data_IF_910912780268
#
_entry.id   IF_910912780268
#
_cell.length_a   1.000
_cell.length_b   1.000
_cell.length_c   1.000
_cell.angle_alpha   90.00
_cell.angle_beta   90.00
_cell.angle_gamma   90.00
#
_symmetry.space_group_name_H-M   'P 1'
#
loop_
_entity.id
_entity.type
_entity.pdbx_description
1 polymer ?
#
# COMPACT_ATOMS: atom_id res chain seq x y z
N UNK A 1 -6.56 -17.40 -2.53
CA UNK A 1 -5.33 -16.25 -3.02
C UNK A 1 -4.36 -17.15 -2.36
N UNK A 2 -2.96 -17.54 -3.05
CA UNK A 2 -1.49 -17.47 -2.55
C UNK A 2 -0.57 -16.73 -3.33
N UNK A 3 0.35 -16.67 -2.67
CA UNK A 3 1.23 -15.35 -2.60
C UNK A 3 2.62 -15.67 -2.13
N UNK A 4 3.48 -16.06 -3.29
CA UNK A 4 4.89 -15.46 -3.51
C UNK A 4 5.08 -14.54 -3.34
N UNK A 5 6.22 -14.05 -2.66
CA UNK A 5 7.26 -12.68 -2.43
C UNK A 5 8.50 -13.26 -3.04
N UNK A 6 8.92 -12.18 -3.80
CA UNK A 6 10.70 -11.85 -4.25
C UNK A 6 11.24 -10.62 -3.90
N UNK A 7 11.95 -10.53 -3.08
CA UNK A 7 12.38 -9.19 -2.59
C UNK A 7 14.17 -9.56 -1.96
N UNK A 8 14.01 -8.15 -2.32
CA UNK A 8 15.61 -7.51 -1.60
C UNK A 8 15.48 -6.56 -0.70
N UNK A 9 16.33 -6.44 0.09
CA UNK A 9 16.50 -5.15 1.58
C UNK A 9 15.31 -5.37 2.35
N UNK A 10 15.20 -3.98 2.76
CA UNK A 10 14.51 -3.56 3.96
C UNK A 10 13.31 -3.34 3.25
N UNK A 11 12.40 -2.49 1.95
CA UNK A 11 11.43 -2.49 1.39
C UNK A 11 10.75 -3.56 0.74
N UNK A 12 10.95 -4.66 1.08
CA UNK A 12 10.43 -6.19 0.73
C UNK A 12 9.97 -6.45 2.07
N UNK A 13 10.92 -6.62 2.84
CA UNK A 13 10.90 -6.99 4.37
C UNK A 13 9.71 -6.31 5.06
N UNK A 14 9.72 -4.60 4.78
CA UNK A 14 8.72 -4.03 5.72
C UNK A 14 7.55 -3.83 5.06
N UNK A 15 7.33 -4.25 3.62
CA UNK A 15 5.82 -4.97 3.22
C UNK A 15 5.49 -6.20 3.94
N UNK A 16 6.11 -7.59 3.83
CA UNK A 16 6.27 -8.35 4.05
C UNK A 16 5.68 -8.60 5.91
N UNK A 17 6.39 -7.59 6.63
CA UNK A 17 5.96 -8.13 7.83
C UNK A 17 4.80 -6.90 8.27
N UNK A 18 3.97 -5.96 7.23
CA UNK A 18 3.26 -5.44 7.91
C UNK A 18 2.09 -6.64 7.00
N UNK A 19 2.07 -7.38 6.06
CA UNK A 19 0.71 -8.09 5.58
C UNK A 19 0.90 -9.07 6.44
N UNK A 20 1.88 -10.26 7.19
CA UNK A 20 1.61 -10.88 8.54
C UNK A 20 1.30 -9.98 9.84
N UNK A 21 1.26 -8.78 9.91
CA UNK A 21 0.85 -7.95 10.78
C UNK A 21 2.03 -8.21 12.10
N UNK A 22 3.15 -8.32 11.96
CA UNK A 22 4.06 -8.38 12.60
C UNK A 22 3.90 -7.31 13.85
N UNK A 23 4.32 -8.40 15.56
CA UNK A 23 4.32 -7.01 16.71
C UNK A 23 5.23 -6.31 16.49
N UNK A 24 6.96 -6.90 15.76
CA UNK A 24 8.00 -5.81 15.52
C UNK A 24 8.08 -4.98 14.56
N UNK A 25 6.90 -5.24 13.66
CA UNK A 25 6.72 -4.25 12.91
C UNK A 25 6.92 -2.39 12.40
N UNK A 26 5.94 -2.10 13.26
CA UNK A 26 5.88 -0.66 13.65
C UNK A 26 6.69 -0.11 14.65
N UNK A 27 7.74 0.77 14.82
CA UNK A 27 8.55 1.26 15.32
C UNK A 27 8.66 2.43 15.70
N UNK A 28 8.13 3.09 14.79
CA UNK A 28 7.58 4.49 14.88
C UNK A 28 7.06 5.61 15.79
N UNK A 29 6.15 5.04 17.08
CA UNK A 29 5.50 5.19 18.17
C UNK A 29 7.04 4.79 19.49
N UNK A 30 7.87 4.58 19.37
CA UNK A 30 8.13 3.70 20.36
C UNK A 30 7.64 3.44 21.49
N UNK A 31 8.22 4.01 22.77
CA UNK A 31 7.77 3.50 24.22
C UNK A 31 5.65 4.05 24.49
N UNK A 32 5.64 5.19 23.11
CA UNK A 32 4.51 5.37 22.98
C UNK A 32 3.29 4.84 22.20
N UNK A 33 3.61 3.60 22.07
CA UNK A 33 3.10 2.17 21.28
C UNK A 33 1.41 2.50 22.27
N UNK A 34 0.91 2.11 21.70
CA UNK A 34 -0.68 1.84 21.60
C UNK A 34 -1.73 1.14 21.06
N UNK A 35 -0.60 0.22 20.15
CA UNK A 35 -0.85 -0.89 19.59
C UNK A 35 -2.17 -0.69 18.35
N UNK A 36 -2.33 0.97 18.17
CA UNK A 36 -3.94 0.64 16.71
C UNK A 36 -3.36 0.23 16.01
N UNK A 37 -2.63 -1.51 15.24
CA UNK A 37 -2.62 -2.17 14.44
C UNK A 37 -3.02 -3.20 15.24
N UNK A 38 -3.46 -3.67 16.43
CA UNK A 38 -3.39 -4.48 17.21
C UNK A 38 -4.77 -5.41 16.25
N UNK A 39 -6.28 -4.93 15.98
CA UNK A 39 -7.16 -5.35 15.14
C UNK A 39 -6.90 -5.50 13.63
N UNK A 40 -5.51 -5.21 12.97
CA UNK A 40 -5.54 -5.26 11.75
C UNK A 40 -5.01 -7.03 11.58
N UNK A 41 -5.85 -7.72 10.37
CA UNK A 41 -5.80 -9.24 10.24
C UNK A 41 -4.56 -9.04 10.06
N UNK A 42 -4.04 -10.37 10.29
CA UNK A 42 -2.40 -11.19 9.57
C UNK A 42 -2.78 -12.11 8.20
N UNK A 43 -2.41 -11.89 7.65
CA UNK A 43 -2.23 -12.61 5.46
C UNK A 43 -1.37 -13.57 5.95
N UNK A 44 -0.36 -14.15 7.09
CA UNK A 44 0.59 -15.15 7.00
C UNK A 44 0.25 -16.65 6.27
N UNK A 45 -0.93 -16.97 6.60
CA UNK A 45 -1.35 -18.21 5.97
C UNK A 45 -1.89 -17.82 4.19
N UNK A 46 -1.73 -17.02 3.66
CA UNK A 46 -1.67 -16.47 1.93
C UNK A 46 -0.85 -16.57 1.53
N UNK A 47 0.75 -16.66 2.41
CA UNK A 47 2.15 -16.47 1.79
C UNK A 47 2.88 -17.84 1.53
N UNK A 48 2.55 -18.72 0.13
CA UNK A 48 3.18 -20.09 0.35
C UNK A 48 4.94 -19.54 -0.27
N UNK A 49 5.43 -18.46 0.17
CA UNK A 49 6.75 -18.66 -0.56
C UNK A 49 7.21 -17.25 -0.16
N UNK A 50 8.71 -17.43 0.63
CA UNK A 50 9.60 -16.08 0.58
C UNK A 50 10.54 -16.63 0.30
N UNK A 51 11.30 -15.58 -0.44
CA UNK A 51 12.85 -15.90 -1.08
C UNK A 51 13.38 -14.06 -1.63
N UNK A 52 14.33 -14.06 -0.41
CA UNK A 52 15.29 -12.46 -0.27
C UNK A 52 16.50 -13.01 -1.13
N UNK A 53 16.61 -12.13 -2.14
CA UNK A 53 17.81 -11.95 -3.01
C UNK A 53 19.23 -11.20 -2.32
N UNK A 54 20.30 -11.30 -2.71
CA UNK A 54 21.32 -11.18 -1.99
C UNK A 54 21.35 -9.66 -2.62
N UNK A 55 21.77 -8.67 -1.53
CA UNK A 55 22.11 -7.41 -1.90
C UNK A 55 22.93 -7.14 -2.47
N UNK A 56 24.42 -7.97 -2.60
CA UNK A 56 25.41 -7.51 -3.11
C UNK A 56 25.67 -8.12 -4.50
N UNK A 57 24.45 -8.18 -5.60
CA UNK A 57 24.41 -8.61 -6.71
C UNK A 57 25.32 -7.93 -7.75
N UNK A 58 25.82 -8.42 -8.97
CA UNK A 58 26.92 -8.25 -9.61
C UNK A 58 25.75 -6.55 -10.23
N UNK A 59 26.37 -5.34 -11.02
CA UNK A 59 26.00 -4.53 -11.67
C UNK A 59 24.96 -5.13 -13.22
N UNK A 60 25.47 -6.36 -13.39
CA UNK A 60 24.75 -6.73 -14.64
C UNK A 60 24.62 -8.21 -14.46
N UNK A 61 23.67 -8.79 -14.40
CA UNK A 61 23.21 -10.44 -14.84
C UNK A 61 22.97 -11.43 -16.24
N UNK A 62 23.88 -11.44 -16.23
CA UNK A 62 23.91 -12.52 -17.48
C UNK A 62 22.74 -13.81 -17.59
N UNK A 63 22.49 -14.40 -16.43
CA UNK A 63 21.46 -15.37 -16.21
C UNK A 63 20.62 -15.25 -14.95
N UNK A 64 19.56 -14.67 -15.35
CA UNK A 64 18.89 -14.26 -14.08
C UNK A 64 18.11 -15.17 -13.18
N UNK A 65 18.15 -16.59 -14.46
CA UNK A 65 17.17 -17.05 -14.03
C UNK A 65 18.50 -18.33 -13.11
N UNK A 66 19.83 -18.12 -13.15
CA UNK A 66 20.25 -18.76 -11.85
C UNK A 66 20.33 -18.24 -10.68
N UNK A 67 19.92 -17.15 -10.52
CA UNK A 67 19.50 -16.76 -9.12
C UNK A 67 17.63 -16.83 -8.70
N UNK A 68 17.10 -17.59 -9.21
CA UNK A 68 15.67 -17.71 -8.86
C UNK A 68 15.77 -18.99 -7.88
N UNK A 69 14.76 -19.04 -7.27
CA UNK A 69 14.92 -20.09 -5.92
C UNK A 69 14.35 -21.18 -6.32
N UNK A 70 15.19 -22.40 -6.40
CA UNK A 70 15.00 -23.80 -7.15
C UNK A 70 13.76 -24.47 -6.63
N UNK A 71 13.05 -24.14 -6.07
CA UNK A 71 12.27 -24.49 -5.41
C UNK A 71 10.73 -23.94 -5.69
N UNK A 72 9.68 -23.42 -6.70
CA UNK A 72 8.89 -22.30 -6.50
C UNK A 72 7.22 -22.96 -6.32
N UNK A 73 6.98 -22.89 -5.16
CA UNK A 73 5.86 -23.06 -4.61
C UNK A 73 4.37 -22.76 -6.10
N UNK A 74 3.85 -23.72 -6.07
CA UNK A 74 2.63 -23.10 -6.89
C UNK A 74 1.46 -21.62 -6.24
N UNK A 75 1.39 -20.63 -6.85
CA UNK A 75 0.62 -19.17 -6.25
C UNK A 75 -0.50 -18.87 -7.26
N UNK A 76 -1.20 -17.63 -6.89
CA UNK A 76 -1.61 -16.93 -7.66
C UNK A 76 -1.16 -15.68 -7.92
N UNK A 77 -0.30 -15.10 -6.88
CA UNK A 77 0.06 -13.73 -6.92
C UNK A 77 1.82 -13.82 -6.61
N UNK A 78 2.29 -13.08 -7.74
CA UNK A 78 3.63 -12.99 -7.25
C UNK A 78 4.22 -11.56 -6.78
N UNK A 79 4.79 -11.41 -5.44
CA UNK A 79 5.19 -9.73 -5.10
C UNK A 79 6.52 -9.88 -5.86
N UNK A 80 7.17 -8.86 -6.34
CA UNK A 80 8.87 -8.65 -6.97
C UNK A 80 9.09 -7.53 -6.52
N UNK A 81 9.60 -7.39 -5.35
CA UNK A 81 9.59 -6.24 -4.42
C UNK A 81 10.82 -5.77 -4.60
N UNK A 82 11.53 -4.54 -4.61
CA UNK A 82 12.90 -4.08 -4.34
C UNK A 82 14.10 -5.20 -5.64
N UNK A 83 13.70 -6.10 -6.03
CA UNK A 83 14.45 -6.94 -6.70
C UNK A 83 15.86 -6.11 -7.82
N UNK A 84 16.81 -7.06 -8.23
CA UNK A 84 17.80 -6.23 -9.14
C UNK A 84 16.85 -6.10 -10.67
N UNK A 85 17.19 -4.93 -11.06
CA UNK A 85 16.56 -4.49 -12.47
C UNK A 85 16.24 -6.44 -13.28
N UNK A 86 18.02 -6.56 -13.42
CA UNK A 86 17.87 -7.36 -14.29
C UNK A 86 17.23 -8.90 -14.30
N UNK A 87 16.70 -9.35 -12.70
CA UNK A 87 15.90 -10.44 -12.48
C UNK A 87 14.85 -10.57 -12.68
N UNK A 88 13.98 -9.24 -13.20
CA UNK A 88 12.80 -9.24 -13.92
C UNK A 88 12.48 -9.86 -14.99
N UNK A 89 13.75 -9.94 -16.01
CA UNK A 89 13.69 -10.83 -17.02
C UNK A 89 13.28 -12.45 -16.70
N UNK A 90 13.60 -13.07 -15.43
CA UNK A 90 13.40 -14.45 -15.02
C UNK A 90 12.21 -14.44 -14.73
N UNK A 91 10.97 -13.30 -14.57
CA UNK A 91 9.64 -13.07 -14.20
C UNK A 91 8.62 -14.24 -15.12
N UNK A 92 8.69 -14.42 -16.18
CA UNK A 92 8.00 -14.60 -16.95
C UNK A 92 8.04 -16.40 -16.79
N UNK A 93 9.29 -16.69 -16.71
CA UNK A 93 9.63 -18.11 -16.41
C UNK A 93 9.12 -18.50 -15.20
N UNK A 94 9.49 -17.86 -14.07
CA UNK A 94 8.48 -18.14 -12.71
C UNK A 94 7.14 -18.28 -12.88
N UNK A 95 6.23 -17.14 -13.44
CA UNK A 95 5.13 -17.64 -13.49
C UNK A 95 4.74 -18.72 -14.31
N UNK A 96 5.66 -19.18 -15.65
CA UNK A 96 4.97 -20.44 -15.89
C UNK A 96 5.44 -21.83 -15.06
N UNK A 97 6.28 -21.88 -13.92
CA UNK A 97 6.62 -22.63 -13.37
C UNK A 97 5.65 -22.57 -11.79
N UNK A 98 5.20 -21.34 -11.24
CA UNK A 98 4.21 -21.14 -10.38
C UNK A 98 3.06 -21.03 -10.60
N UNK A 99 2.62 -21.13 -11.84
CA UNK A 99 1.24 -21.04 -12.33
C UNK A 99 0.21 -19.46 -12.07
N UNK A 100 1.35 -19.03 -11.40
CA UNK A 100 0.63 -17.57 -11.01
C UNK A 100 0.02 -16.61 -12.39
N UNK A 101 -0.79 -15.71 -11.76
CA UNK A 101 -2.06 -15.25 -12.49
C UNK A 101 -1.86 -13.83 -12.62
N UNK A 102 -1.22 -13.20 -11.64
CA UNK A 102 -0.60 -11.80 -11.02
C UNK A 102 0.72 -12.01 -11.04
N UNK A 103 1.05 -10.61 -11.66
CA UNK A 103 2.47 -9.52 -10.62
C UNK A 103 2.25 -8.56 -10.59
N UNK A 104 2.98 -8.24 -9.37
CA UNK A 104 2.55 -6.76 -8.70
C UNK A 104 4.44 -6.11 -8.43
N UNK A 105 4.98 -5.39 -9.03
CA UNK A 105 6.09 -5.09 -9.61
C UNK A 105 6.24 -3.43 -9.22
N UNK A 106 6.06 -3.57 -7.77
CA UNK A 106 5.98 -1.55 -7.09
C UNK A 106 7.39 -1.03 -7.72
N UNK A 107 7.27 0.26 -8.09
CA UNK A 107 8.68 1.02 -8.42
C UNK A 107 8.39 2.23 -7.28
N UNK A 108 9.38 1.69 -6.17
CA UNK A 108 10.08 2.94 -5.11
C UNK A 108 11.03 3.38 -5.30
N UNK A 109 11.69 2.70 -6.22
CA UNK A 109 12.93 3.43 -6.57
C UNK A 109 13.42 3.53 -7.96
N UNK A 110 13.81 4.56 -8.81
CA UNK A 110 13.31 3.88 -9.87
C UNK A 110 14.44 3.66 -10.72
N UNK A 111 16.06 3.97 -10.12
CA UNK A 111 17.30 3.01 -10.13
C UNK A 111 17.05 1.48 -10.51
N UNK A 112 16.07 0.91 -8.99
CA UNK A 112 16.27 -0.61 -8.84
C UNK A 112 14.91 -1.31 -9.93
N UNK A 113 13.90 -0.09 -10.51
CA UNK A 113 13.16 -0.53 -11.22
C UNK A 113 12.77 0.50 -12.65
N UNK A 114 13.67 0.16 -13.63
CA UNK A 114 13.88 1.38 -14.22
C UNK A 114 12.51 0.83 -15.54
N UNK A 115 11.42 2.34 -15.69
CA UNK A 115 10.34 1.85 -16.46
C UNK A 115 10.16 1.20 -17.68
N UNK A 116 11.36 1.29 -18.41
CA UNK A 116 11.47 0.28 -19.53
C UNK A 116 11.08 -1.17 -19.37
N UNK A 117 12.13 -1.86 -18.59
CA UNK A 117 12.09 -2.93 -17.96
C UNK A 117 10.29 -3.08 -17.44
N UNK A 118 10.18 -2.78 -16.63
CA UNK A 118 9.01 -3.18 -15.90
C UNK A 118 7.30 -2.89 -17.13
N UNK A 119 7.74 -1.94 -18.16
CA UNK A 119 6.74 -1.81 -19.22
C UNK A 119 7.15 -3.06 -20.14
N UNK A 120 8.59 -3.28 -20.45
CA UNK A 120 8.56 -4.68 -20.94
C UNK A 120 7.74 -6.11 -20.81
N UNK A 121 8.14 -6.00 -19.27
CA UNK A 121 7.67 -7.22 -18.67
C UNK A 121 6.26 -7.25 -18.16
N UNK A 122 5.74 -6.24 -18.78
CA UNK A 122 3.94 -5.77 -18.35
C UNK A 122 3.57 -6.51 -19.80
N UNK A 123 4.06 -5.99 -21.10
CA UNK A 123 3.79 -6.41 -22.25
C UNK A 123 4.12 -8.37 -22.48
N UNK A 124 5.08 -8.23 -21.71
CA UNK A 124 5.65 -10.07 -22.02
C UNK A 124 4.10 -10.88 -21.45
N UNK A 125 4.12 -10.41 -20.13
CA UNK A 125 3.04 -11.26 -19.40
C UNK A 125 2.00 -10.81 -20.04
N UNK A 126 0.94 -9.61 -20.47
CA UNK A 126 -0.13 -9.52 -20.40
C UNK A 126 -0.53 -10.03 -21.83
N UNK A 127 0.16 -10.21 -23.12
CA UNK A 127 0.28 -10.78 -23.93
C UNK A 127 -0.06 -12.41 -23.28
N UNK A 128 0.21 -12.83 -22.79
CA UNK A 128 -0.22 -14.34 -22.08
C UNK A 128 -1.35 -14.54 -21.04
N UNK A 129 -2.06 -13.34 -21.18
CA UNK A 129 -3.20 -12.93 -20.17
C UNK A 129 -2.87 -13.01 -18.73
N UNK A 130 -1.49 -12.79 -18.23
CA UNK A 130 -1.57 -13.02 -16.83
C UNK A 130 -1.19 -11.34 -16.55
N UNK A 131 -1.67 -10.88 -15.15
CA UNK A 131 -2.45 -9.51 -14.60
C UNK A 131 -0.95 -9.29 -14.45
N UNK A 132 -0.43 -7.74 -15.12
CA UNK A 132 0.59 -7.30 -14.17
C UNK A 132 0.16 -5.68 -13.33
N UNK A 133 0.83 -4.79 -13.07
CA UNK A 133 1.11 -4.01 -12.02
C UNK A 133 2.08 -3.68 -11.53
N UNK A 134 2.80 -2.14 -11.66
CA UNK A 134 3.88 -1.56 -11.40
C UNK A 134 3.36 -0.26 -10.60
N UNK A 135 2.39 0.09 -9.86
CA UNK A 135 2.21 0.79 -8.74
C UNK A 135 3.90 1.96 -8.72
N UNK A 136 3.95 3.06 -8.84
CA UNK A 136 4.34 3.93 -8.37
C UNK A 136 4.07 5.25 -7.65
N UNK A 137 4.29 5.60 -6.50
CA UNK A 137 4.76 4.65 -5.57
C UNK A 137 3.90 3.04 -5.48
N UNK A 138 4.04 2.15 -4.43
CA UNK A 138 3.25 0.90 -4.07
C UNK A 138 1.83 1.41 -3.77
N UNK A 139 2.15 2.28 -2.68
CA UNK A 139 0.48 2.93 -2.08
C UNK A 139 -0.33 3.85 -3.44
N UNK A 140 0.53 4.27 -4.55
CA UNK A 140 -0.87 3.99 -5.71
C UNK A 140 -1.41 2.66 -6.21
N UNK A 141 -1.41 1.58 -5.82
CA UNK A 141 -2.14 0.87 -6.42
C UNK A 141 -3.86 0.85 -5.99
N UNK A 142 -4.50 1.21 -7.08
CA UNK A 142 -5.53 0.50 -6.39
C UNK A 142 -6.64 -0.51 -7.60
N UNK A 143 -7.79 -0.62 -7.09
CA UNK A 143 -8.42 -1.68 -8.32
C UNK A 143 -8.79 -1.04 -9.85
N UNK A 144 -8.09 -2.30 -10.03
CA UNK A 144 -7.78 -2.10 -11.65
C UNK A 144 -8.51 -2.88 -12.60
N UNK A 145 -9.47 -3.55 -12.08
CA UNK A 145 -10.19 -4.17 -12.95
C UNK A 145 -9.94 -5.80 -12.98
N UNK A 146 -8.65 -5.99 -12.52
CA UNK A 146 -7.96 -6.99 -12.52
C UNK A 146 -8.10 -7.96 -11.45
N UNK A 147 -8.78 -9.23 -11.43
CA UNK A 147 -9.29 -10.08 -10.43
C UNK A 147 -8.55 -10.44 -9.58
N UNK A 148 -6.96 -10.78 -9.66
CA UNK A 148 -6.05 -11.27 -8.87
C UNK A 148 -5.55 -9.95 -7.76
N UNK A 149 -5.17 -8.75 -8.93
CA UNK A 149 -4.96 -7.48 -8.38
C UNK A 149 -5.73 -6.81 -7.34
N UNK A 150 -6.85 -6.75 -7.58
CA UNK A 150 -8.04 -6.42 -7.16
C UNK A 150 -8.21 -7.09 -5.78
N UNK A 151 -8.19 -8.55 -5.75
CA UNK A 151 -8.24 -9.43 -4.52
C UNK A 151 -7.18 -8.95 -3.42
N UNK A 152 -6.01 -8.93 -3.68
CA UNK A 152 -4.65 -8.00 -2.83
C UNK A 152 -5.30 -6.49 -2.63
N UNK A 153 -6.03 -5.87 -3.40
CA UNK A 153 -6.57 -4.66 -2.86
C UNK A 153 -7.64 -4.55 -1.96
N UNK A 154 -8.36 -5.97 -2.11
CA UNK A 154 -9.26 -6.35 -1.17
C UNK A 154 -8.66 -6.78 0.16
N UNK A 155 -7.72 -7.07 0.42
CA UNK A 155 -7.06 -7.29 1.57
C UNK A 155 -6.82 -6.08 2.75
N UNK A 156 -6.82 -4.88 1.92
CA UNK A 156 -6.85 -3.52 2.84
C UNK A 156 -5.72 -3.35 2.17
N UNK A 157 -4.73 -3.46 0.96
CA UNK A 157 -3.15 -2.86 1.02
C UNK A 157 -3.42 -2.66 -0.42
N UNK A 158 -2.80 -1.32 -0.96
CA UNK A 158 -3.23 -0.18 -2.11
C UNK A 158 -2.65 1.45 -1.42
N UNK A 159 -3.71 1.88 -2.39
CA UNK A 159 -3.57 3.47 -1.74
C UNK A 159 -4.91 3.65 -1.06
N UNK A 160 -4.25 4.53 0.26
CA UNK A 160 -5.07 4.62 1.52
C UNK A 160 -6.10 4.96 1.32
N UNK A 161 -7.00 4.40 2.41
CA UNK A 161 -8.98 4.61 2.42
C UNK A 161 -8.94 4.90 4.15
N UNK A 162 -9.42 5.92 4.30
CA UNK A 162 -9.24 6.54 5.68
C UNK A 162 -11.01 6.49 6.23
N UNK A 163 -11.78 6.43 7.15
CA UNK A 163 -12.68 6.92 7.81
C UNK A 163 -12.38 7.95 9.02
N UNK A 164 -12.52 9.81 8.71
CA UNK A 164 -12.12 10.06 9.41
C UNK A 164 -13.69 10.65 10.57
N UNK A 165 -13.33 10.85 11.76
CA UNK A 165 -14.06 11.44 12.57
C UNK A 165 -13.70 12.40 13.08
N UNK A 166 -14.67 13.61 13.34
CA UNK A 166 -14.65 14.91 13.28
C UNK A 166 -15.49 15.16 14.64
N UNK A 167 -15.22 16.78 15.09
CA UNK A 167 -15.73 17.20 16.47
C UNK A 167 -17.41 17.85 16.09
N UNK A 168 -18.19 17.75 16.85
CA UNK A 168 -19.61 18.09 16.91
C UNK A 168 -19.33 19.59 15.73
N UNK A 169 -18.14 20.86 16.07
CA UNK A 169 -17.99 22.25 15.23
C UNK A 169 -17.54 21.90 14.29
N UNK A 170 -16.67 20.85 13.97
CA UNK A 170 -15.87 20.53 12.71
C UNK A 170 -14.40 20.97 12.70
N UNK A 171 -14.18 21.45 13.83
CA UNK A 171 -12.60 21.94 14.14
C UNK A 171 -11.48 20.53 14.63
N UNK A 172 -11.85 19.81 14.89
CA UNK A 172 -11.10 19.00 15.52
C UNK A 172 -11.04 17.46 14.96
N UNK A 173 -9.95 16.75 14.89
CA UNK A 173 -10.52 15.59 14.39
C UNK A 173 -10.34 14.99 15.78
N UNK A 174 -11.31 13.51 15.79
CA UNK A 174 -11.55 12.75 17.22
C UNK A 174 -10.40 11.54 17.30
N UNK A 175 -10.77 11.21 15.33
CA UNK A 175 -9.60 10.08 15.03
C UNK A 175 -10.01 9.50 13.69
N UNK A 176 -8.93 8.66 13.42
CA UNK A 176 -9.47 8.23 11.72
C UNK A 176 -9.12 6.39 11.64
N UNK A 177 -9.76 5.95 11.16
CA UNK A 177 -9.90 4.28 10.91
C UNK A 177 -9.32 3.83 9.60
N UNK A 178 -8.41 3.26 9.57
CA UNK A 178 -7.48 3.12 7.94
C UNK A 178 -8.79 2.00 7.71
N UNK A 179 -9.40 2.06 6.44
CA UNK A 179 -9.75 0.95 5.70
C UNK A 179 -9.01 0.15 4.86
N UNK A 180 -8.15 0.84 3.92
CA UNK A 180 -7.16 0.61 3.23
C UNK A 180 -5.85 0.70 3.79
N UNK A 181 -4.32 0.12 3.93
CA UNK A 181 -3.87 0.49 4.42
C UNK A 181 -2.63 0.85 2.96
N UNK A 182 -1.32 1.29 3.13
CA UNK A 182 -0.14 2.03 2.32
C UNK A 182 0.48 0.48 2.13
N UNK A 183 1.07 -0.63 1.79
CA UNK A 183 2.07 -1.53 1.75
C UNK A 183 3.04 -1.41 2.64
N UNK A 184 3.69 -0.10 3.03
CA UNK A 184 4.88 -0.43 4.05
C UNK A 184 4.48 0.09 5.19
N UNK A 185 2.79 0.07 5.38
CA UNK A 185 2.12 0.74 6.87
C UNK A 185 1.91 2.22 7.07
N UNK A 186 2.61 2.93 6.58
CA UNK A 186 2.61 4.63 6.92
C UNK A 186 0.91 5.34 7.35
N UNK A 187 0.18 4.55 6.53
CA UNK A 187 -1.55 4.88 6.80
C UNK A 187 -1.84 4.95 8.31
N UNK A 188 -1.33 3.68 8.89
CA UNK A 188 -1.76 3.80 10.54
C UNK A 188 -1.21 4.96 11.31
N UNK A 189 0.06 4.75 10.97
CA UNK A 189 0.92 6.15 11.86
C UNK A 189 0.29 7.64 11.69
N UNK A 190 0.26 7.69 10.58
CA UNK A 190 -0.63 8.90 9.73
C UNK A 190 -2.23 9.10 10.15
N UNK A 191 -2.63 8.02 10.48
CA UNK A 191 -3.78 8.53 11.23
C UNK A 191 -4.22 8.39 12.90
N UNK A 192 -2.90 7.90 13.58
CA UNK A 192 -2.68 7.90 14.49
C UNK A 192 -2.35 9.40 14.61
N UNK A 193 -1.61 10.22 14.36
CA UNK A 193 -1.28 11.36 14.61
C UNK A 193 -1.94 12.46 13.64
N UNK A 194 -3.60 12.38 13.43
CA UNK A 194 -4.31 13.15 13.18
C UNK A 194 -5.26 13.35 14.55
N UNK A 195 -5.42 11.91 15.07
CA UNK A 195 -6.21 12.13 16.51
C UNK A 195 -6.18 13.02 17.47
N UNK A 196 -7.03 13.78 17.52
CA UNK A 196 -7.08 14.80 18.61
C UNK A 196 -6.73 16.19 18.13
N UNK A 197 -6.10 16.71 16.73
CA UNK A 197 -5.58 17.70 15.83
C UNK A 197 -6.49 18.42 15.65
N UNK A 198 -6.22 19.75 15.15
CA UNK A 198 -6.62 21.14 14.42
C UNK A 198 -6.90 20.48 13.11
N UNK A 199 -8.67 20.63 12.46
CA UNK A 199 -8.11 20.55 11.28
C UNK A 199 -7.60 21.83 10.56
N UNK A 200 -7.54 22.54 11.00
CA UNK A 200 -6.97 23.53 9.87
C UNK A 200 -5.52 23.33 9.76
N UNK A 201 -4.29 22.72 10.83
CA UNK A 201 -3.09 21.92 10.27
C UNK A 201 -2.82 20.59 9.95
N UNK A 202 -4.30 19.99 9.30
CA UNK A 202 -3.97 18.30 9.18
C UNK A 202 -2.82 18.34 8.17
N UNK A 203 -2.37 19.46 7.41
CA UNK A 203 -1.11 19.38 6.17
C UNK A 203 -0.11 19.32 6.83
N UNK A 204 0.40 19.56 7.92
CA UNK A 204 1.53 19.81 8.52
C UNK A 204 1.43 18.42 9.28
N UNK A 205 -0.07 18.05 9.88
CA UNK A 205 0.19 17.16 10.81
C UNK A 205 0.68 15.59 10.05
N UNK A 206 0.01 15.16 8.62
CA UNK A 206 0.47 14.67 7.76
C UNK A 206 1.70 14.83 7.16
N UNK A 207 2.26 15.48 6.64
CA UNK A 207 3.06 15.48 6.03
C UNK A 207 4.71 15.50 6.97
N UNK A 208 4.61 15.73 8.59
CA UNK A 208 5.55 15.26 9.45
C UNK A 208 5.21 14.13 10.14
N UNK A 209 3.88 13.65 9.80
CA UNK A 209 3.74 11.98 10.61
C UNK A 209 4.39 10.88 9.12
N UNK A 210 4.12 11.51 7.93
CA UNK A 210 4.80 10.52 6.62
C UNK A 210 6.09 10.48 6.61
N UNK A 211 7.08 11.62 6.71
CA UNK A 211 8.45 12.05 6.74
C UNK A 211 9.14 11.22 7.95
N UNK A 212 8.46 11.28 9.31
CA UNK A 212 8.45 10.76 10.41
C UNK A 212 8.51 8.91 10.42
N UNK A 213 8.14 9.01 9.50
CA UNK A 213 7.60 7.21 9.62
C UNK A 213 8.71 6.66 8.53
N UNK A 214 9.07 5.52 8.42
CA UNK A 214 9.77 4.61 7.45
C UNK A 214 9.32 4.31 6.39
N UNK A 215 9.07 5.19 5.56
CA UNK A 215 8.66 4.81 4.27
C UNK A 215 9.02 4.41 3.31
N UNK A 216 8.87 3.84 2.18
CA UNK A 216 9.87 2.40 1.00
C UNK A 216 9.68 3.20 0.29
N UNK A 217 9.21 4.35 -0.36
CA UNK A 217 9.30 5.42 -1.07
C UNK A 217 10.90 6.34 -1.21
N UNK A 218 11.27 6.30 -2.84
CA UNK A 218 13.10 7.07 -2.52
C UNK A 218 12.52 8.07 -2.22
N UNK A 219 13.47 8.74 -1.67
CA UNK A 219 13.90 10.12 -2.10
C UNK A 219 14.79 10.84 -2.71
N UNK A 220 15.07 10.19 -3.58
CA UNK A 220 15.94 10.61 -4.90
C UNK A 220 14.58 11.16 -5.87
N UNK A 221 14.97 12.32 -6.46
CA UNK A 221 14.22 12.50 -7.70
C UNK A 221 14.03 11.65 -8.58
N UNK A 222 13.02 11.21 -9.43
CA UNK A 222 12.41 10.79 -9.91
C UNK A 222 11.96 11.42 -11.37
N UNK A 223 13.22 10.92 -12.75
CA UNK A 223 12.96 11.76 -13.66
C UNK A 223 11.02 11.21 -14.43
N UNK A 224 10.23 10.59 -14.34
CA UNK A 224 9.22 10.23 -14.72
C UNK A 224 7.81 11.32 -13.95
N UNK A 225 8.15 11.49 -12.91
CA UNK A 225 7.02 12.32 -11.93
C UNK A 225 7.97 13.83 -11.89
N UNK A 226 8.97 14.24 -12.04
CA UNK A 226 9.41 15.41 -11.78
C UNK A 226 9.93 15.77 -10.12
N UNK A 227 9.55 14.88 -9.34
CA UNK A 227 9.57 15.12 -7.56
C UNK A 227 10.31 13.53 -7.25
N UNK A 228 9.94 13.78 -5.89
CA UNK A 228 10.65 12.45 -5.30
C UNK A 228 9.17 11.40 -5.07
N UNK A 229 9.54 10.08 -5.22
CA UNK A 229 8.45 9.04 -5.09
C UNK A 229 8.10 9.15 -3.97
N UNK A 230 8.63 9.59 -2.64
CA UNK A 230 8.40 9.84 -1.45
C UNK A 230 7.18 11.08 -1.53
N UNK A 231 7.44 12.38 -1.70
CA UNK A 231 6.62 13.19 -1.93
C UNK A 231 5.22 12.90 -3.07
N UNK A 232 5.15 11.91 -3.57
CA UNK A 232 4.31 11.14 -4.41
C UNK A 232 3.00 10.41 -3.54
N UNK A 233 4.00 9.35 -2.79
CA UNK A 233 3.22 8.47 -1.59
C UNK A 233 2.14 10.19 -0.41
N UNK A 234 3.35 10.92 -0.06
CA UNK A 234 2.82 12.25 0.70
C UNK A 234 1.24 12.99 0.46
N UNK A 235 1.35 13.09 -0.95
CA UNK A 235 0.09 13.57 -1.84
C UNK A 235 -0.65 12.50 -1.77
N UNK A 236 -1.01 11.15 -1.67
CA UNK A 236 -1.89 10.30 -1.82
C UNK A 236 -2.19 10.34 -0.32
N UNK A 237 -1.61 10.17 0.35
CA UNK A 237 -2.26 9.94 1.79
C UNK A 237 -2.80 11.02 2.27
N UNK A 238 -2.74 12.22 1.93
CA UNK A 238 -3.04 13.79 2.23
C UNK A 238 -4.25 13.69 1.30
N UNK A 239 -4.16 13.27 -0.23
CA UNK A 239 -5.61 13.09 -0.91
C UNK A 239 -6.26 11.82 -0.08
N UNK A 240 -6.53 10.95 0.08
CA UNK A 240 -7.10 10.11 0.97
C UNK A 240 -7.97 10.53 2.22
N UNK A 241 -6.63 11.60 2.92
CA UNK A 241 -7.76 11.69 4.33
C UNK A 241 -8.29 13.56 3.70
N UNK A 242 -8.43 13.93 2.72
CA UNK A 242 -9.26 15.11 2.34
C UNK A 242 -10.23 14.07 1.94
N UNK A 243 -10.35 13.36 0.64
CA UNK A 243 -11.69 12.38 0.85
C UNK A 243 -12.14 11.89 1.71
N UNK A 244 -11.22 11.50 2.79
CA UNK A 244 -12.41 10.96 4.03
C UNK A 244 -13.12 12.00 4.49
N UNK A 245 -12.55 12.75 5.43
CA UNK A 245 -12.80 14.39 5.66
C UNK A 245 -14.42 14.66 4.71
N UNK A 246 -14.01 14.59 3.49
CA UNK A 246 -15.81 15.14 2.73
C UNK A 246 -16.77 13.61 3.17
N UNK A 247 -16.00 12.43 3.26
CA UNK A 247 -17.49 11.46 3.36
C UNK A 247 -17.73 11.59 4.57
N UNK A 248 -16.66 12.21 5.66
CA UNK A 248 -17.73 12.34 7.56
C UNK A 248 -18.58 13.70 6.77
N UNK A 249 -18.36 15.01 6.45
CA UNK A 249 -19.29 15.91 6.09
C UNK A 249 -20.81 15.10 5.78
N UNK A 250 -20.57 14.65 4.70
CA UNK A 250 -21.74 14.36 3.77
C UNK A 250 -22.43 13.04 5.10
N UNK A 251 -22.07 12.45 5.26
CA UNK A 251 -22.99 11.95 7.00
C UNK A 251 -23.34 12.19 7.80
N UNK A 252 -22.84 13.29 8.20
CA UNK A 252 -23.20 14.56 9.10
C UNK A 252 -24.56 14.97 8.84
N UNK A 253 -24.59 14.97 7.05
CA UNK A 253 -25.26 15.83 6.73
C UNK A 253 -26.88 15.30 6.51
N UNK A 254 -26.74 14.12 6.09
CA UNK A 254 -27.74 13.13 6.17
C UNK A 254 -28.00 12.41 7.47
N UNK A 255 -27.33 12.50 8.21
CA UNK A 255 -28.19 12.30 9.77
C UNK A 255 -28.72 13.29 10.07
N UNK A 256 -28.36 14.35 9.93
CA UNK A 256 -29.10 15.46 10.62
C UNK A 256 -30.23 15.83 9.64
N UNK A 257 -30.35 15.12 8.81
CA UNK A 257 -31.61 15.34 7.23
C UNK A 257 -32.56 14.25 8.04
N UNK A 258 -32.17 13.15 8.17
CA UNK A 258 -33.17 12.12 8.73
C UNK A 258 -33.37 11.93 10.03
N UNK A 259 -32.54 12.69 11.17
CA UNK A 259 -33.36 13.20 12.27
C UNK A 259 -34.39 14.18 12.24
N UNK A 260 -34.25 15.30 11.44
CA UNK A 260 -35.73 16.46 11.00
C UNK A 260 -36.53 15.79 10.63
N UNK A 261 -36.55 14.74 9.91
CA UNK A 261 -37.61 13.85 9.12
C UNK A 261 -38.08 12.73 10.08
N UNK A 262 -37.40 12.47 10.64
CA UNK A 262 -37.92 11.89 12.29
C UNK A 262 -39.10 12.71 12.92
N UNK A 263 -38.29 13.80 13.38
CA UNK A 263 -38.90 14.85 14.52
C UNK A 263 -39.97 15.16 13.84
N UNK A 264 -40.21 16.04 12.25
CA UNK A 264 -41.30 16.10 11.52
C UNK A 264 -42.55 15.72 11.73
N UNK A 265 -42.22 13.87 11.27
CA UNK A 265 -42.96 12.54 11.61
C UNK A 265 -43.97 12.34 12.98
N UNK A 266 -42.91 12.63 14.31
CA UNK A 266 -43.60 12.38 15.36
C UNK A 266 -43.98 13.73 16.03
N UNK A 267 -44.39 14.97 14.54
CA UNK A 267 -44.78 16.28 15.20
C UNK A 267 -46.25 16.14 14.36
N UNK A 268 -46.30 15.73 13.25
CA UNK A 268 -48.17 15.22 12.26
C UNK A 268 -48.59 14.38 13.33
N UNK A 269 -48.38 12.94 14.35
CA UNK A 269 -48.88 12.41 14.66
C UNK A 269 -49.47 12.40 16.31
N UNK A 270 -49.42 14.09 16.70
CA UNK A 270 -50.07 14.51 17.67
C UNK A 270 -51.03 15.41 17.71
#
# INVERSE_FOLDING_TARGET
>A
MKILVLYSGELGKKVIQNLVNSSSFCVSCGELCNHCRQARKSYANLIVGIHEFADDLPAFIEEPAQYMPPNLPECDLILAIGIHPDLFAAIPEVVQKTGAKAVIAPSEDSKKTPAGVLEQLRKELEAVGIEFEAPKPFCALDKTGKPVIDSFVDLGFGRPVLRIEMSPDGKMFIGAGVLRDAPCGSTWFVAKKLGWTDVSGYKETISGAHHSYPCTASMDKDPQIGDTILHKAGYIIREAVEEGMECAKKEKEKFSTACRDEAQALAFEN
#
